data_IF_218740255342
#
_entry.id   IF_218740255342
#
_cell.length_a   1.000
_cell.length_b   1.000
_cell.length_c   1.000
_cell.angle_alpha   90.00
_cell.angle_beta   90.00
_cell.angle_gamma   90.00
#
_symmetry.space_group_name_H-M   'P 1'
#
loop_
_entity.id
_entity.type
_entity.pdbx_description
1 polymer ?
#
# COMPACT_ATOMS: atom_id res chain seq x y z
N UNK A 1 -25.61 -11.89 -39.15
CA UNK A 1 -25.71 -11.05 -37.51
C UNK A 1 -26.24 -9.82 -37.74
N UNK A 2 -25.69 -8.63 -38.20
CA UNK A 2 -26.00 -7.28 -38.08
C UNK A 2 -27.06 -6.61 -38.39
N UNK A 3 -27.63 -7.43 -39.85
CA UNK A 3 -29.56 -6.79 -40.08
C UNK A 3 -30.10 -7.55 -39.40
N UNK A 4 -30.64 -8.30 -38.69
CA UNK A 4 -31.48 -8.47 -37.62
C UNK A 4 -32.09 -7.73 -36.40
N UNK A 5 -30.36 -6.99 -35.98
CA UNK A 5 -30.79 -6.33 -34.79
C UNK A 5 -30.98 -4.93 -35.28
N UNK A 6 -30.11 -4.18 -36.48
CA UNK A 6 -30.50 -2.78 -36.98
C UNK A 6 -32.47 -2.74 -37.56
N UNK A 7 -33.34 -3.85 -37.83
CA UNK A 7 -34.55 -3.50 -38.19
C UNK A 7 -35.30 -3.69 -36.62
N UNK A 8 -34.74 -3.95 -35.75
CA UNK A 8 -35.49 -4.40 -34.31
C UNK A 8 -35.31 -2.97 -33.33
N UNK A 9 -34.05 -2.19 -33.64
CA UNK A 9 -33.81 -1.18 -32.64
C UNK A 9 -34.90 -0.17 -32.35
N UNK A 10 -35.45 -0.04 -33.37
CA UNK A 10 -36.71 1.23 -33.28
C UNK A 10 -37.68 0.85 -32.26
N UNK A 11 -38.16 -0.73 -32.78
CA UNK A 11 -39.10 -1.39 -31.75
C UNK A 11 -38.67 -1.09 -30.23
N UNK A 12 -37.43 -1.60 -29.91
CA UNK A 12 -36.46 -1.67 -28.45
C UNK A 12 -36.72 -0.60 -27.81
N UNK A 13 -36.29 0.98 -28.49
CA UNK A 13 -36.02 2.34 -28.74
C UNK A 13 -37.81 1.91 -27.77
N UNK A 14 -38.75 2.18 -28.50
CA UNK A 14 -40.30 2.56 -28.16
C UNK A 14 -40.49 2.05 -27.15
N UNK A 15 -40.14 0.80 -27.07
CA UNK A 15 -40.42 -0.47 -25.95
C UNK A 15 -39.86 0.46 -24.36
N UNK A 16 -38.89 0.81 -24.64
CA UNK A 16 -37.85 1.47 -23.28
C UNK A 16 -38.37 3.14 -23.24
N UNK A 17 -38.63 3.95 -23.56
CA UNK A 17 -39.53 4.61 -23.54
C UNK A 17 -40.96 4.87 -23.20
N UNK A 18 -41.68 3.76 -23.34
CA UNK A 18 -42.67 3.53 -22.74
C UNK A 18 -42.48 3.16 -21.11
N UNK A 19 -41.86 2.08 -21.27
CA UNK A 19 -41.35 1.64 -19.90
C UNK A 19 -40.86 3.00 -19.46
N UNK A 20 -39.75 3.80 -19.15
CA UNK A 20 -39.50 5.04 -18.90
C UNK A 20 -40.51 6.01 -18.66
N UNK A 21 -41.59 6.36 -19.87
CA UNK A 21 -42.82 7.03 -18.77
C UNK A 21 -43.51 6.31 -17.72
N UNK A 22 -43.72 4.84 -18.21
CA UNK A 22 -44.69 4.52 -16.92
C UNK A 22 -43.55 4.38 -15.87
N UNK A 23 -42.65 4.35 -15.48
CA UNK A 23 -41.80 4.16 -14.40
C UNK A 23 -40.98 5.27 -13.47
N UNK A 24 -41.58 6.60 -14.41
CA UNK A 24 -41.19 7.57 -14.41
C UNK A 24 -39.28 7.98 -14.26
N UNK A 25 -39.13 6.62 -14.44
CA UNK A 25 -37.12 6.74 -15.05
C UNK A 25 -36.98 6.97 -16.02
N UNK A 26 -35.93 7.85 -16.16
CA UNK A 26 -35.25 8.16 -17.16
C UNK A 26 -34.20 7.13 -18.04
N UNK A 27 -34.60 6.05 -18.36
CA UNK A 27 -33.41 4.48 -18.76
C UNK A 27 -32.26 5.19 -19.56
N UNK A 28 -32.97 5.79 -20.43
CA UNK A 28 -32.07 6.48 -21.25
C UNK A 28 -30.89 7.44 -20.64
N UNK A 29 -31.38 7.95 -20.11
CA UNK A 29 -30.55 9.05 -19.34
C UNK A 29 -29.47 8.00 -18.57
N UNK A 30 -30.06 7.29 -17.68
CA UNK A 30 -28.87 6.52 -17.11
C UNK A 30 -28.38 5.56 -18.12
N UNK A 31 -28.54 4.93 -19.09
CA UNK A 31 -27.64 3.83 -19.81
C UNK A 31 -26.45 5.35 -20.48
N UNK A 32 -26.84 6.48 -21.10
CA UNK A 32 -25.66 7.57 -20.76
C UNK A 32 -24.69 7.63 -19.30
N UNK A 33 -25.31 7.76 -18.50
CA UNK A 33 -24.33 7.97 -17.43
C UNK A 33 -23.12 6.90 -17.20
N UNK A 34 -24.25 6.01 -17.35
CA UNK A 34 -23.66 4.53 -17.19
C UNK A 34 -22.10 4.28 -18.11
N UNK A 35 -22.56 4.50 -19.45
CA UNK A 35 -21.54 4.78 -20.46
C UNK A 35 -20.15 5.60 -20.55
N UNK A 36 -20.99 6.45 -19.90
CA UNK A 36 -19.62 8.13 -19.35
C UNK A 36 -18.92 7.19 -18.42
N UNK A 37 -19.38 6.71 -17.55
CA UNK A 37 -18.85 6.51 -16.07
C UNK A 37 -18.06 5.30 -16.29
N UNK A 38 -18.31 4.10 -17.20
CA UNK A 38 -17.40 2.87 -17.61
C UNK A 38 -16.61 3.50 -18.45
N UNK A 39 -16.70 4.49 -19.84
CA UNK A 39 -15.55 5.09 -20.41
C UNK A 39 -14.60 5.77 -19.16
N UNK A 40 -14.82 6.52 -18.33
CA UNK A 40 -14.05 6.40 -17.47
C UNK A 40 -13.24 5.65 -16.71
N UNK A 41 -13.76 4.77 -16.13
CA UNK A 41 -13.11 3.22 -15.26
C UNK A 41 -13.63 2.10 -15.81
N UNK A 42 -13.38 1.11 -15.90
CA UNK A 42 -13.63 0.02 -16.53
C UNK A 42 -14.85 -0.45 -15.07
N UNK A 43 -15.61 -1.49 -15.74
CA UNK A 43 -16.39 -2.19 -14.41
C UNK A 43 -16.01 -3.07 -13.64
N UNK A 44 -14.55 -3.78 -14.37
CA UNK A 44 -13.60 -4.61 -13.73
C UNK A 44 -12.43 -3.22 -12.84
N UNK A 45 -12.37 -2.92 -13.22
CA UNK A 45 -11.67 -1.58 -11.92
C UNK A 45 -12.48 -1.05 -10.87
N UNK A 46 -13.46 -0.89 -10.99
CA UNK A 46 -14.43 -0.51 -9.64
C UNK A 46 -14.78 -1.27 -9.23
N UNK A 47 -14.86 -3.27 -9.62
CA UNK A 47 -14.95 -4.06 -8.78
C UNK A 47 -13.99 -4.15 -7.87
N UNK A 48 -12.43 -4.21 -8.94
CA UNK A 48 -11.13 -4.45 -7.77
C UNK A 48 -11.34 -3.27 -6.59
N UNK A 49 -11.52 -2.32 -6.80
CA UNK A 49 -11.72 -1.15 -5.92
C UNK A 49 -12.49 -1.33 -4.75
N UNK A 50 -13.73 -1.82 -4.77
CA UNK A 50 -14.64 -1.83 -3.96
C UNK A 50 -14.66 -3.00 -3.07
N UNK A 51 -13.81 -4.30 -3.78
CA UNK A 51 -13.09 -4.81 -3.21
C UNK A 51 -11.99 -5.02 -1.83
N UNK A 52 -11.22 -4.03 -2.92
CA UNK A 52 -9.73 -3.39 -2.01
C UNK A 52 -10.26 -2.60 -0.64
N UNK A 53 -11.34 -1.82 -0.85
CA UNK A 53 -12.17 -0.86 0.13
C UNK A 53 -12.64 -2.02 0.99
N UNK A 54 -13.70 -2.92 0.51
CA UNK A 54 -14.04 -3.62 1.54
C UNK A 54 -13.19 -4.84 2.84
N UNK A 55 -11.82 -5.44 1.61
CA UNK A 55 -10.42 -5.95 2.67
C UNK A 55 -9.81 -4.87 3.39
N UNK A 56 -10.08 -3.55 3.28
CA UNK A 56 -9.10 -2.38 3.49
C UNK A 56 -9.76 -2.26 5.31
N UNK A 57 -11.16 -2.55 5.10
CA UNK A 57 -12.09 -2.49 6.37
C UNK A 57 -11.55 -3.21 7.49
N UNK A 58 -11.34 -4.88 7.26
CA UNK A 58 -11.03 -5.80 8.19
C UNK A 58 -9.59 -5.56 8.54
N UNK A 59 -8.91 -4.41 8.55
CA UNK A 59 -7.50 -3.83 8.27
C UNK A 59 -7.62 -2.92 9.37
N UNK A 60 -6.79 -3.43 10.79
CA UNK A 60 -6.17 -2.17 12.08
C UNK A 60 -4.71 -1.80 11.69
N UNK A 61 -4.18 -1.01 12.11
CA UNK A 61 -2.75 -0.79 12.42
C UNK A 61 -3.04 -0.72 13.85
N UNK A 62 -1.79 -1.43 14.23
CA UNK A 62 -1.41 -1.41 15.68
C UNK A 62 -0.15 -1.11 15.87
N UNK A 63 0.11 -0.10 17.04
CA UNK A 63 1.80 0.41 17.76
C UNK A 63 2.37 -1.59 18.12
N UNK A 64 3.51 -1.85 17.77
CA UNK A 64 4.54 -2.96 18.15
C UNK A 64 3.98 -3.13 19.77
N UNK A 65 3.81 -4.37 20.32
CA UNK A 65 3.79 -5.03 21.44
C UNK A 65 4.46 -6.54 20.92
N UNK A 66 5.68 -6.46 22.70
CA UNK A 66 6.13 -8.23 21.87
C UNK A 66 5.43 -9.45 21.90
N UNK A 67 4.16 -9.61 21.78
CA UNK A 67 3.68 -10.34 21.33
C UNK A 67 3.60 -10.24 20.11
N UNK A 68 3.95 -9.11 18.93
CA UNK A 68 4.41 -9.64 17.58
C UNK A 68 5.93 -9.51 17.10
N UNK A 69 6.50 -10.03 18.01
CA UNK A 69 7.88 -10.30 17.83
C UNK A 69 7.99 -11.20 17.02
N UNK A 70 7.41 -12.29 16.96
CA UNK A 70 7.57 -13.11 16.31
C UNK A 70 7.49 -13.31 14.58
N UNK A 71 6.31 -12.36 14.24
CA UNK A 71 5.28 -11.69 13.18
C UNK A 71 5.88 -10.46 12.55
N UNK A 72 6.93 -10.02 13.34
CA UNK A 72 7.79 -9.15 13.08
C UNK A 72 8.95 -10.13 12.28
N UNK A 73 9.43 -10.12 12.84
CA UNK A 73 10.71 -11.34 12.34
C UNK A 73 10.10 -12.08 10.86
N UNK A 74 9.49 -13.11 11.08
CA UNK A 74 9.33 -13.94 10.13
C UNK A 74 8.56 -13.34 8.76
N UNK A 75 7.72 -12.05 9.18
CA UNK A 75 7.38 -11.25 7.97
C UNK A 75 8.53 -10.93 6.95
N UNK A 76 9.37 -10.73 7.73
CA UNK A 76 10.77 -10.04 6.93
C UNK A 76 11.31 -10.71 6.50
N UNK A 77 12.16 -11.88 7.69
CA UNK A 77 12.93 -12.96 6.92
C UNK A 77 12.26 -13.46 5.53
N UNK A 78 10.73 -13.58 5.40
CA UNK A 78 10.20 -14.09 4.32
C UNK A 78 10.13 -13.64 3.16
N UNK A 79 10.04 -11.99 2.93
CA UNK A 79 11.07 -12.26 1.89
C UNK A 79 12.02 -11.65 1.45
N UNK A 80 13.27 -11.29 2.68
CA UNK A 80 14.56 -11.50 2.59
C UNK A 80 15.06 -12.50 1.50
N UNK A 81 14.91 -13.27 2.42
CA UNK A 81 15.51 -14.92 2.17
C UNK A 81 14.82 -15.26 0.27
N UNK A 82 13.78 -14.90 0.39
CA UNK A 82 13.19 -15.13 -1.19
C UNK A 82 14.21 -14.14 -2.26
N UNK A 83 14.63 -13.58 -1.64
CA UNK A 83 16.02 -12.66 -3.10
C UNK A 83 17.42 -12.41 -2.59
N UNK A 84 17.80 -12.38 -1.06
CA UNK A 84 19.05 -12.21 -0.70
C UNK A 84 19.45 -13.30 0.23
N UNK A 85 20.11 -12.95 1.00
CA UNK A 85 20.74 -13.54 2.16
C UNK A 85 20.87 -12.49 3.53
N UNK A 86 20.50 -12.73 4.55
CA UNK A 86 19.89 -12.41 5.88
C UNK A 86 21.39 -11.47 6.42
N UNK A 87 21.64 -9.87 6.42
CA UNK A 87 22.77 -9.82 6.66
C UNK A 87 22.56 -9.38 8.13
N UNK A 88 24.20 -8.84 8.68
CA UNK A 88 23.76 -9.01 10.37
C UNK A 88 23.48 -7.75 10.67
N UNK A 89 22.98 -6.64 10.13
CA UNK A 89 21.97 -5.30 10.91
C UNK A 89 20.47 -6.01 10.65
N UNK A 90 20.09 -6.93 9.67
CA UNK A 90 18.90 -7.23 9.60
C UNK A 90 18.87 -8.31 11.17
N UNK A 91 19.63 -9.37 11.54
CA UNK A 91 19.61 -9.78 12.83
C UNK A 91 19.39 -8.96 13.65
N UNK A 92 20.58 -8.14 13.85
CA UNK A 92 20.18 -7.33 14.80
C UNK A 92 18.75 -6.67 14.75
N UNK A 93 17.94 -5.93 14.19
CA UNK A 93 16.94 -5.36 14.37
C UNK A 93 15.58 -6.18 14.33
N UNK A 94 15.74 -7.57 13.66
CA UNK A 94 14.73 -8.58 13.35
C UNK A 94 14.78 -9.55 14.82
N UNK A 95 15.87 -9.91 15.69
CA UNK A 95 16.32 -10.26 16.98
C UNK A 95 15.87 -9.60 18.00
N UNK A 96 16.20 -8.54 18.19
CA UNK A 96 16.07 -7.50 18.90
C UNK A 96 15.47 -6.29 18.82
N UNK A 97 14.36 -5.97 18.42
CA UNK A 97 13.51 -5.37 18.02
C UNK A 97 13.17 -3.95 18.78
N UNK A 98 13.24 -4.39 20.44
CA UNK A 98 12.93 -3.50 21.30
C UNK A 98 14.44 -2.39 21.62
N UNK A 99 15.21 -3.18 21.41
CA UNK A 99 16.62 -2.80 21.77
C UNK A 99 17.40 -1.68 20.70
N UNK A 100 17.31 -2.63 19.03
CA UNK A 100 17.95 -1.80 17.91
C UNK A 100 16.63 -0.70 17.28
N UNK A 101 15.54 -0.71 17.54
CA UNK A 101 14.55 0.27 17.45
C UNK A 101 13.77 0.80 18.03
N UNK A 102 13.14 0.28 18.96
CA UNK A 102 12.69 1.22 19.68
C UNK A 102 13.09 1.86 20.72
N UNK A 103 14.11 1.52 21.55
CA UNK A 103 15.13 1.89 23.03
C UNK A 103 16.02 3.14 22.15
N UNK A 104 15.85 3.04 20.85
CA UNK A 104 16.60 4.11 20.07
C UNK A 104 15.43 5.20 19.78
N UNK A 105 14.62 5.72 20.47
CA UNK A 105 13.02 6.33 19.95
C UNK A 105 12.72 6.21 18.46
N UNK A 106 13.27 5.04 18.09
CA UNK A 106 11.97 4.25 16.85
C UNK A 106 10.70 3.88 17.13
N UNK A 107 9.94 3.51 16.35
CA UNK A 107 8.37 2.91 15.96
C UNK A 107 8.36 1.86 15.12
N UNK A 108 7.53 1.30 15.94
CA UNK A 108 6.91 -0.34 14.45
C UNK A 108 5.52 -0.43 15.01
N UNK A 109 4.88 -0.44 13.37
CA UNK A 109 3.69 -0.52 13.51
C UNK A 109 3.36 -1.83 12.97
N UNK A 110 2.24 -2.64 13.56
CA UNK A 110 1.96 -3.98 12.55
C UNK A 110 0.29 -3.87 12.39
N UNK A 111 -0.23 -4.36 11.28
CA UNK A 111 -1.35 -4.72 10.75
C UNK A 111 -1.84 -5.87 10.64
N UNK A 112 -2.76 -5.90 11.47
CA UNK A 112 -3.90 -6.99 11.69
C UNK A 112 -4.92 -6.89 10.49
N UNK A 113 -4.96 -7.95 10.22
CA UNK A 113 -6.65 -8.26 9.07
C UNK A 113 -7.14 -10.06 9.56
N UNK A 114 -8.07 -8.85 10.33
CA UNK A 114 -8.86 -10.41 11.47
C UNK A 114 -7.88 -10.51 12.37
N UNK A 115 -7.75 -9.76 13.25
CA UNK A 115 -6.73 -9.91 14.49
C UNK A 115 -5.29 -10.49 14.11
N UNK A 116 -4.88 -11.22 12.82
CA UNK A 116 -4.16 -11.82 12.86
C UNK A 116 -2.63 -10.58 11.90
N UNK A 117 -1.40 -10.52 12.74
CA UNK A 117 -0.69 -10.13 12.28
C UNK A 117 0.20 -10.37 10.62
N UNK A 118 -0.78 -9.52 9.65
CA UNK A 118 -0.16 -9.80 8.22
C UNK A 118 1.31 -8.61 7.53
N UNK A 119 1.11 -7.72 8.55
CA UNK A 119 2.12 -6.94 7.44
C UNK A 119 2.72 -6.01 9.03
N UNK A 120 4.08 -5.68 8.41
CA UNK A 120 4.86 -4.73 9.51
C UNK A 120 5.50 -3.57 8.74
N UNK A 121 5.81 -2.76 9.54
CA UNK A 121 6.51 -1.17 8.97
C UNK A 121 7.56 -0.58 10.12
N UNK A 122 8.57 -0.08 10.14
CA UNK A 122 9.36 0.56 11.45
C UNK A 122 9.58 2.12 10.85
N UNK A 123 9.90 2.97 11.68
CA UNK A 123 10.36 4.21 11.69
C UNK A 123 11.41 3.96 12.53
N UNK A 124 12.75 4.14 11.95
CA UNK A 124 14.16 3.52 12.51
C UNK A 124 14.51 4.91 12.66
N UNK A 125 14.94 5.12 13.88
CA UNK A 125 15.91 6.78 14.25
C UNK A 125 17.56 6.30 13.97
N UNK A 126 17.64 7.54 13.14
CA UNK A 126 19.34 7.03 12.71
C UNK A 126 20.12 8.61 13.24
N UNK A 127 21.72 7.97 13.21
CA UNK A 127 22.66 9.02 14.01
C UNK A 127 22.65 9.78 12.76
N UNK A 128 22.02 10.35 12.23
CA UNK A 128 22.64 11.20 10.79
C UNK A 128 21.89 12.38 11.18
N UNK A 129 22.49 13.50 10.71
CA UNK A 129 22.43 15.33 10.71
C UNK A 129 21.10 15.50 9.69
N UNK A 130 21.16 14.53 8.33
CA UNK A 130 20.26 14.83 7.43
C UNK A 130 18.98 13.76 7.42
N UNK A 131 19.40 12.48 7.85
CA UNK A 131 18.35 11.65 7.89
C UNK A 131 18.31 10.98 9.23
N UNK A 132 17.21 11.93 9.81
CA UNK A 132 16.81 11.43 11.26
C UNK A 132 16.04 10.16 11.47
N UNK A 133 15.24 9.74 9.88
CA UNK A 133 14.32 8.51 10.40
C UNK A 133 14.36 7.88 9.41
N UNK A 134 13.90 6.53 9.09
CA UNK A 134 14.32 5.96 7.85
C UNK A 134 12.80 4.92 8.49
N UNK A 135 11.68 5.18 6.84
CA UNK A 135 11.18 4.04 6.93
C UNK A 135 11.74 2.97 6.52
N UNK A 136 12.01 1.95 7.62
CA UNK A 136 12.38 0.66 7.33
C UNK A 136 11.62 -0.55 7.90
N UNK A 137 11.88 -2.10 7.41
CA UNK A 137 11.15 -3.16 7.81
C UNK A 137 10.08 -3.43 7.05
N UNK A 138 9.30 -2.76 6.30
CA UNK A 138 8.21 -3.02 5.54
C UNK A 138 8.33 -4.18 4.36
N UNK A 139 7.21 -4.72 5.09
CA UNK A 139 6.89 -6.39 4.82
C UNK A 139 4.95 -6.18 5.11
N UNK A 140 4.67 -7.03 4.14
CA UNK A 140 3.33 -7.72 3.83
C UNK A 140 3.31 -9.01 3.75
N UNK A 141 2.46 -10.15 4.17
CA UNK A 141 2.34 -11.49 3.65
C UNK A 141 1.82 -11.87 2.57
N UNK A 142 2.60 -12.38 1.65
CA UNK A 142 1.55 -12.87 0.45
C UNK A 142 0.34 -12.86 0.05
N UNK A 143 -0.35 -13.45 1.65
CA UNK A 143 -1.69 -14.26 1.23
C UNK A 143 -2.65 -12.73 1.29
N UNK A 144 -2.08 -11.31 1.81
CA UNK A 144 -2.48 -10.08 2.44
C UNK A 144 -2.02 -9.34 1.12
N UNK A 145 -0.72 -9.29 0.57
CA UNK A 145 -0.98 -8.15 -0.74
C UNK A 145 -2.05 -8.02 -1.40
N UNK A 146 -1.69 -6.73 -2.19
CA UNK A 146 -3.06 -6.23 -3.04
C UNK A 146 -3.93 -5.77 -2.64
N UNK A 147 -4.26 -5.76 -1.12
CA UNK A 147 -5.24 -5.53 -0.04
C UNK A 147 -5.00 -3.71 0.51
N UNK A 148 -4.31 -3.59 -0.50
CA UNK A 148 -3.67 -1.70 0.15
C UNK A 148 -3.00 -1.38 1.25
N UNK A 149 -2.33 -2.72 2.16
CA UNK A 149 -2.00 -2.98 3.52
C UNK A 149 -0.81 -2.67 3.55
N UNK A 150 0.39 -2.35 3.11
CA UNK A 150 1.38 -1.64 2.65
C UNK A 150 1.71 -0.33 2.42
N UNK A 151 0.44 0.59 1.84
CA UNK A 151 0.41 1.71 1.97
C UNK A 151 -0.23 2.17 2.77
N UNK A 152 -1.07 1.84 3.71
CA UNK A 152 -1.54 1.74 4.83
C UNK A 152 -0.31 2.09 6.33
N UNK A 153 0.31 0.81 6.17
CA UNK A 153 1.44 1.37 6.88
C UNK A 153 2.45 2.00 6.23
N UNK A 154 3.03 2.31 5.34
CA UNK A 154 3.51 3.60 4.90
C UNK A 154 3.21 4.83 5.71
N UNK A 155 1.76 5.17 5.02
CA UNK A 155 1.13 6.54 5.53
C UNK A 155 0.87 6.30 7.40
N UNK A 156 0.89 5.37 7.68
CA UNK A 156 1.45 5.43 9.22
C UNK A 156 2.46 5.76 10.01
N UNK A 157 3.76 5.52 9.23
CA UNK A 157 5.11 5.64 9.51
C UNK A 157 4.88 6.91 9.21
N UNK A 158 4.35 7.77 7.96
CA UNK A 158 4.82 9.01 7.46
C UNK A 158 3.93 9.96 8.62
N UNK A 159 2.65 9.61 8.81
CA UNK A 159 2.14 10.37 10.21
C UNK A 159 3.04 10.41 11.22
N UNK A 160 3.02 9.31 11.57
CA UNK A 160 4.67 9.15 12.99
C UNK A 160 5.61 10.30 13.00
N UNK A 161 6.15 10.36 11.72
CA UNK A 161 7.36 11.10 11.36
C UNK A 161 6.74 12.42 11.34
N UNK A 162 5.76 13.02 11.30
CA UNK A 162 5.23 14.44 10.93
C UNK A 162 5.29 14.48 12.55
N UNK A 163 4.17 13.84 13.07
CA UNK A 163 4.42 13.97 14.94
C UNK A 163 5.36 14.07 15.41
N UNK A 164 6.31 13.46 15.45
CA UNK A 164 8.13 13.81 15.79
C UNK A 164 8.53 15.18 15.09
N UNK A 165 7.70 15.69 14.71
CA UNK A 165 8.91 17.43 13.94
C UNK A 165 9.66 16.81 12.81
N UNK A 166 9.93 15.92 12.34
CA UNK A 166 10.59 15.55 11.59
C UNK A 166 10.61 16.08 10.13
N UNK A 167 11.53 16.75 9.35
CA UNK A 167 11.51 17.39 8.20
C UNK A 167 11.34 16.87 6.84
N UNK A 168 12.08 15.59 7.14
CA UNK A 168 12.05 14.74 6.00
C UNK A 168 12.20 12.86 6.80
N UNK A 169 11.99 11.96 5.93
CA UNK A 169 12.57 10.48 6.12
C UNK A 169 12.96 10.06 4.90
N UNK A 170 13.81 9.04 4.77
CA UNK A 170 14.29 8.63 4.16
C UNK A 170 13.98 6.80 4.29
N UNK A 171 14.47 6.21 2.41
CA UNK A 171 14.14 4.75 2.90
C UNK A 171 15.48 4.30 2.04
N UNK A 172 15.41 2.71 2.61
CA UNK A 172 16.85 2.33 1.70
C UNK A 172 15.71 0.69 0.86
N UNK A 173 15.92 0.55 -0.42
CA UNK A 173 15.28 -0.38 -1.15
C UNK A 173 16.72 -1.00 -2.15
N UNK A 174 15.63 -2.10 -3.15
CA UNK A 174 16.19 -2.14 -3.94
C UNK A 174 15.93 -2.56 -5.38
N UNK A 175 15.91 -2.49 -6.52
CA UNK A 175 15.25 -2.03 -7.91
C UNK A 175 14.30 -3.15 -8.36
N UNK A 176 14.89 -4.12 -7.74
CA UNK A 176 14.12 -6.03 -7.95
C UNK A 176 12.56 -5.54 -7.05
N UNK A 177 12.54 -4.84 -6.14
CA UNK A 177 11.49 -4.41 -5.24
C UNK A 177 10.53 -3.64 -6.30
N UNK A 178 9.98 -4.05 -7.35
CA UNK A 178 9.69 -3.01 -8.21
C UNK A 178 7.76 -2.59 -7.48
N UNK A 179 7.41 -3.69 -6.99
CA UNK A 179 5.80 -3.45 -6.46
C UNK A 179 5.96 -2.15 -5.07
N UNK A 180 7.41 -2.45 -4.07
CA UNK A 180 7.40 -1.16 -2.65
C UNK A 180 8.20 -0.25 -3.56
N UNK A 181 8.92 -0.27 -4.73
CA UNK A 181 8.85 1.13 -4.90
C UNK A 181 7.95 1.78 -6.12
N UNK A 182 7.32 1.18 -6.17
CA UNK A 182 5.57 2.00 -7.02
C UNK A 182 5.35 2.11 -5.89
N UNK A 183 5.22 1.54 -5.04
CA UNK A 183 4.14 2.03 -3.46
C UNK A 183 4.77 3.31 -2.65
N UNK A 184 6.41 3.19 -2.89
CA UNK A 184 6.85 4.66 -2.25
C UNK A 184 6.56 5.87 -3.18
N UNK A 185 6.93 5.42 -4.44
CA UNK A 185 6.59 6.61 -5.28
C UNK A 185 4.79 7.40 -5.38
N UNK A 186 4.02 6.54 -4.72
CA UNK A 186 3.25 6.91 -4.93
C UNK A 186 2.87 7.26 -3.50
N UNK A 187 3.28 6.99 -2.71
CA UNK A 187 3.13 7.80 -0.79
C UNK A 187 4.20 9.06 -1.40
N UNK A 188 4.67 9.59 -2.21
CA UNK A 188 5.33 10.60 -2.50
C UNK A 188 6.98 10.65 -2.14
N UNK A 189 7.58 9.87 -2.40
CA UNK A 189 9.52 9.82 -2.48
C UNK A 189 9.87 9.25 -3.73
N UNK A 190 10.83 10.51 -3.42
CA UNK A 190 11.34 10.44 -4.81
C UNK A 190 12.97 9.96 -4.21
N UNK A 191 13.79 9.71 -5.66
CA UNK A 191 14.75 8.93 -5.58
C UNK A 191 15.72 10.06 -5.22
N UNK A 192 17.01 9.97 -4.86
CA UNK A 192 17.86 10.56 -4.27
C UNK A 192 18.83 9.94 -4.35
N UNK A 193 20.97 9.98 -4.60
CA UNK A 193 21.58 9.85 -4.60
C UNK A 193 22.30 9.17 -3.87
N UNK A 194 22.52 7.82 -4.26
CA UNK A 194 22.90 6.81 -2.37
C UNK A 194 24.03 7.53 -1.75
N UNK A 195 23.52 7.27 -0.71
CA UNK A 195 25.01 7.92 0.50
C UNK A 195 24.72 7.13 1.22
N UNK A 196 26.02 6.35 2.13
CA UNK A 196 26.28 5.09 2.80
C UNK A 196 24.96 3.88 3.29
N UNK A 197 25.24 3.15 2.19
CA UNK A 197 23.83 2.73 2.12
C UNK A 197 24.71 1.10 3.27
N UNK A 198 22.98 1.06 4.53
CA UNK A 198 22.68 -0.01 5.26
C UNK A 198 23.33 -1.51 5.13
N UNK A 199 22.94 -1.79 4.08
CA UNK A 199 22.86 -3.17 3.27
C UNK A 199 23.36 -3.38 1.84
N UNK A 200 24.43 -4.14 1.57
CA UNK A 200 25.04 -4.35 0.67
C UNK A 200 23.97 -4.61 -0.83
N UNK A 201 22.79 -4.92 -0.66
CA UNK A 201 21.55 -5.29 -1.49
C UNK A 201 20.79 -4.29 -1.80
N UNK A 202 21.67 -2.77 -1.06
CA UNK A 202 20.98 -1.23 -1.51
C UNK A 202 21.13 -1.00 -2.85
N UNK A 203 20.13 -0.51 -3.76
CA UNK A 203 21.01 -0.01 -5.07
C UNK A 203 19.80 1.43 -5.10
N UNK A 204 18.93 1.46 -4.43
CA UNK A 204 17.80 2.69 -4.35
C UNK A 204 17.31 3.80 -3.25
N UNK A 205 17.81 4.57 -2.78
CA UNK A 205 17.46 5.55 -1.99
C UNK A 205 16.23 6.12 -2.04
N UNK A 206 15.26 6.74 -1.70
CA UNK A 206 14.34 7.57 -1.77
C UNK A 206 13.96 8.65 -0.49
N UNK A 207 13.92 9.72 -0.89
CA UNK A 207 13.18 10.65 -0.29
C UNK A 207 11.96 11.14 0.02
N UNK A 208 11.26 12.06 1.08
CA UNK A 208 10.06 12.25 1.18
C UNK A 208 10.27 13.33 2.51
N UNK A 209 9.92 14.74 1.54
CA UNK A 209 9.92 15.65 2.08
C UNK A 209 8.25 15.74 2.99
N UNK A 210 8.43 16.60 4.17
CA UNK A 210 7.44 16.07 5.47
C UNK A 210 7.10 17.92 5.43
N UNK A 211 5.79 18.10 5.20
CA UNK A 211 5.29 19.49 5.00
C UNK A 211 4.51 19.74 6.57
#
# INVERSE_FOLDING_TARGET
MSDIMAEQYPDVEAAVEQISRQTRNDLWRAIEEWERLLAEKTLLERVKEAKKEREGRDVSIVPYDPRYRAAFKALNEEWITAHWQMEEPDHHALDHPQEHILDKGGHIFVALYREEPVGVCALCRKDDPVHQYELAKLAVSPSAQGKGIGMLLCRTVIAKAKELGCKKIFLESNTLLRPAIQLYRKAGFREVEIYRPSYERVDIQMELALQ
#
